data_IF_983796655826
#
_entry.id   IF_983796655826
#
_cell.length_a   1.000
_cell.length_b   1.000
_cell.length_c   1.000
_cell.angle_alpha   90.00
_cell.angle_beta   90.00
_cell.angle_gamma   90.00
#
_symmetry.space_group_name_H-M   'P 1'
#
loop_
_entity.id
_entity.type
_entity.pdbx_description
1 polymer ?
#
# COMPACT_ATOMS: atom_id res chain seq x y z
N UNK A 1 -7.39 -1.73 19.71
CA UNK A 1 -6.78 -1.31 18.20
C UNK A 1 -5.55 -1.04 17.91
N UNK A 2 -4.54 -2.18 18.81
CA UNK A 2 -3.08 -2.05 19.14
C UNK A 2 -2.58 -2.46 17.48
N UNK A 3 -2.89 -2.94 16.32
CA UNK A 3 -2.17 -3.52 15.50
C UNK A 3 -2.15 -2.99 14.45
N UNK A 4 -2.24 -1.71 14.23
CA UNK A 4 -2.37 -1.67 12.27
C UNK A 4 -0.98 -1.51 12.03
N UNK A 5 -0.19 -2.42 11.72
CA UNK A 5 0.75 -3.05 11.19
C UNK A 5 0.96 -3.78 9.81
N UNK A 6 1.02 -2.80 8.90
CA UNK A 6 1.58 -2.91 7.54
C UNK A 6 2.20 -4.33 6.87
N UNK A 7 2.18 -4.63 5.97
CA UNK A 7 2.60 -5.61 5.13
C UNK A 7 2.27 -7.25 5.34
N UNK A 8 2.81 -7.52 6.20
CA UNK A 8 2.19 -9.05 7.02
C UNK A 8 0.35 -8.66 7.03
N UNK A 9 -0.01 -7.67 7.10
CA UNK A 9 -1.63 -7.29 7.85
C UNK A 9 -2.00 -7.19 6.64
N UNK A 10 -1.69 -7.09 5.64
CA UNK A 10 -2.15 -6.97 3.91
C UNK A 10 -2.38 -8.35 3.23
N UNK A 11 -1.42 -9.72 3.75
CA UNK A 11 -1.34 -10.62 3.09
C UNK A 11 -2.02 -11.73 3.61
N UNK A 12 -2.18 -11.00 5.34
CA UNK A 12 -2.63 -12.31 6.43
C UNK A 12 -3.71 -13.21 5.54
N UNK A 13 -5.06 -13.08 4.67
CA UNK A 13 -6.24 -13.62 4.30
C UNK A 13 -6.02 -14.00 2.79
N UNK A 14 -4.98 -13.83 2.26
CA UNK A 14 -4.36 -13.34 0.62
C UNK A 14 -4.84 -15.00 0.08
N UNK A 15 -4.05 -16.39 1.10
CA UNK A 15 -4.09 -17.64 0.39
C UNK A 15 -5.81 -17.97 0.62
N UNK A 16 -6.42 -17.33 1.93
CA UNK A 16 -7.94 -18.14 1.49
C UNK A 16 -8.83 -17.49 0.48
N UNK A 17 -8.67 -15.87 0.34
CA UNK A 17 -8.99 -15.35 -0.47
C UNK A 17 -8.90 -16.31 -2.16
N UNK A 18 -7.33 -16.27 -2.68
CA UNK A 18 -6.61 -17.09 -3.77
C UNK A 18 -7.77 -18.22 -3.79
N UNK A 19 -8.01 -19.52 -2.70
CA UNK A 19 -8.16 -20.37 -2.60
C UNK A 19 -9.44 -20.58 -2.55
N UNK A 20 -10.87 -19.24 -2.13
CA UNK A 20 -11.90 -19.20 -2.70
C UNK A 20 -12.41 -18.95 -3.54
N UNK A 21 -11.87 -18.13 -4.30
CA UNK A 21 -12.57 -17.55 -5.30
C UNK A 21 -11.74 -17.67 -6.59
N UNK A 22 -10.37 -18.12 -6.61
CA UNK A 22 -9.58 -18.63 -7.35
C UNK A 22 -9.40 -17.24 -8.04
N UNK A 23 -8.50 -15.89 -7.79
CA UNK A 23 -8.79 -15.25 -7.90
C UNK A 23 -6.69 -14.68 -8.59
N UNK A 24 -6.22 -14.20 -9.35
CA UNK A 24 -4.82 -13.58 -9.65
C UNK A 24 -4.78 -12.43 -8.38
N UNK A 25 -3.38 -12.50 -8.32
CA UNK A 25 -2.74 -11.53 -7.41
C UNK A 25 -1.94 -10.15 -8.47
N UNK A 26 -1.90 -9.35 -7.97
CA UNK A 26 -1.40 -8.31 -9.02
C UNK A 26 -0.63 -7.32 -7.80
N UNK A 27 1.11 -7.38 -8.03
CA UNK A 27 2.14 -6.42 -6.92
C UNK A 27 3.02 -5.81 -7.96
N UNK A 28 3.88 -4.97 -7.08
CA UNK A 28 5.09 -4.71 -7.78
C UNK A 28 6.05 -5.70 -7.79
N UNK A 29 7.01 -6.07 -8.65
CA UNK A 29 7.72 -6.75 -8.65
C UNK A 29 9.13 -6.98 -7.62
N UNK A 30 9.44 -5.48 -7.10
CA UNK A 30 10.16 -5.51 -5.94
C UNK A 30 9.45 -5.95 -4.42
N UNK A 31 8.21 -6.37 -4.34
CA UNK A 31 7.82 -7.33 -2.93
C UNK A 31 7.48 -8.45 -3.59
N UNK A 32 8.13 -9.36 -4.35
CA UNK A 32 7.54 -10.64 -4.82
C UNK A 32 8.35 -11.44 -3.92
N UNK A 33 9.32 -11.09 -3.20
CA UNK A 33 9.75 -12.11 -1.64
C UNK A 33 8.90 -11.39 -1.11
N UNK A 34 8.13 -10.51 -1.02
CA UNK A 34 7.56 -10.07 0.73
C UNK A 34 6.39 -10.80 1.27
N UNK A 35 6.06 -11.42 0.04
CA UNK A 35 4.98 -13.16 0.26
C UNK A 35 5.62 -14.26 1.18
N UNK A 36 6.51 -14.28 0.99
CA UNK A 36 7.66 -15.43 1.58
C UNK A 36 8.57 -15.16 2.35
N UNK A 37 9.41 -13.62 3.05
CA UNK A 37 10.10 -13.31 3.46
C UNK A 37 9.53 -12.56 5.08
N UNK A 38 9.57 -13.19 6.00
CA UNK A 38 8.78 -12.79 7.04
C UNK A 38 9.64 -11.32 7.96
N UNK A 39 10.93 -11.33 7.28
CA UNK A 39 11.66 -10.27 7.46
C UNK A 39 11.45 -8.88 6.74
N UNK A 40 11.23 -9.07 5.39
CA UNK A 40 10.70 -7.99 4.30
C UNK A 40 9.28 -7.77 5.00
N UNK A 41 8.49 -8.40 5.19
CA UNK A 41 7.12 -7.82 5.14
C UNK A 41 6.60 -7.52 6.65
N UNK A 42 7.79 -7.62 7.67
CA UNK A 42 7.79 -7.04 8.83
C UNK A 42 6.73 -8.00 9.93
N UNK A 43 6.63 -9.65 9.27
CA UNK A 43 5.82 -10.28 10.62
C UNK A 43 7.01 -10.58 11.47
N UNK A 44 8.25 -10.96 11.21
CA UNK A 44 9.29 -10.85 12.07
C UNK A 44 9.64 -10.51 13.16
N UNK A 45 9.15 -8.86 13.48
CA UNK A 45 9.47 -7.88 14.19
C UNK A 45 8.48 -8.21 15.71
N UNK A 46 7.47 -8.86 15.16
CA UNK A 46 5.97 -9.54 16.29
C UNK A 46 6.43 -10.99 16.47
N UNK A 47 6.97 -11.64 15.88
CA UNK A 47 7.06 -13.04 16.99
C UNK A 47 7.76 -13.03 17.95
N UNK A 48 8.25 -11.69 18.73
CA UNK A 48 8.34 -11.77 20.24
C UNK A 48 7.19 -12.04 20.71
N UNK A 49 6.10 -10.82 20.31
CA UNK A 49 5.03 -10.94 21.07
C UNK A 49 4.18 -12.02 20.66
N UNK A 50 4.25 -13.49 20.25
CA UNK A 50 3.63 -14.62 19.50
C UNK A 50 2.72 -14.19 18.85
N UNK A 51 3.19 -13.05 17.45
CA UNK A 51 2.34 -13.46 16.39
C UNK A 51 2.77 -13.97 15.06
N UNK A 52 1.95 -14.87 14.86
CA UNK A 52 2.06 -15.67 13.45
C UNK A 52 3.41 -15.80 12.75
N UNK A 53 4.04 -15.89 11.69
CA UNK A 53 5.12 -15.54 10.73
C UNK A 53 4.03 -16.20 9.48
N UNK A 54 3.53 -14.59 9.25
CA UNK A 54 2.39 -14.61 8.04
C UNK A 54 3.48 -14.63 6.29
N UNK A 55 2.89 -15.50 5.90
CA UNK A 55 3.51 -15.78 4.48
C UNK A 55 2.49 -16.38 3.83
N UNK A 56 2.55 -16.37 2.24
CA UNK A 56 1.87 -16.94 1.36
C UNK A 56 2.42 -17.20 0.11
N UNK A 57 2.12 -18.71 -0.15
CA UNK A 57 2.53 -19.45 -1.31
C UNK A 57 1.59 -18.92 -2.86
N UNK A 58 1.14 -17.52 -2.89
CA UNK A 58 0.66 -16.99 -3.69
C UNK A 58 1.81 -16.86 -4.75
N UNK A 59 1.27 -16.98 -6.45
CA UNK A 59 2.22 -16.47 -7.36
C UNK A 59 1.87 -15.39 -7.93
N UNK A 60 2.27 -13.83 -7.51
CA UNK A 60 2.06 -12.86 -8.07
C UNK A 60 2.59 -12.50 -9.70
N UNK A 61 1.21 -11.48 -10.05
CA UNK A 61 1.85 -11.38 -11.76
C UNK A 61 2.27 -9.68 -11.45
N UNK A 62 3.52 -9.00 -12.17
CA UNK A 62 3.91 -7.81 -12.14
C UNK A 62 2.92 -6.90 -12.67
N UNK A 63 2.81 -5.95 -11.66
CA UNK A 63 1.69 -4.87 -12.18
C UNK A 63 2.98 -3.53 -12.71
N UNK A 64 2.57 -2.72 -13.49
CA UNK A 64 3.64 -1.61 -13.75
C UNK A 64 2.61 -0.01 -13.81
N UNK A 65 3.06 0.89 -13.27
CA UNK A 65 3.13 2.40 -13.29
C UNK A 65 2.02 2.74 -14.96
N UNK A 66 1.06 3.33 -14.95
CA UNK A 66 0.16 3.84 -16.27
C UNK A 66 -0.97 3.25 -15.41
N UNK A 67 -2.00 3.49 -17.17
CA UNK A 67 -3.01 2.99 -17.18
C UNK A 67 -3.61 1.72 -17.53
N UNK A 68 -4.43 0.62 -16.68
CA UNK A 68 -4.29 -0.79 -16.96
C UNK A 68 -5.56 -0.73 -16.67
N UNK A 69 -6.13 -2.12 -17.41
CA UNK A 69 -7.46 -2.68 -17.29
C UNK A 69 -7.54 -4.42 -16.84
N UNK A 70 -7.89 -4.41 -15.99
CA UNK A 70 -8.16 -5.79 -15.39
C UNK A 70 -9.31 -6.53 -15.28
N UNK A 71 -9.78 -7.64 -15.35
CA UNK A 71 -11.20 -7.74 -15.84
C UNK A 71 -12.11 -6.58 -15.98
N UNK A 72 -12.57 -5.89 -17.15
CA UNK A 72 -12.98 -5.00 -17.32
C UNK A 72 -13.05 -3.46 -16.21
N UNK A 73 -12.49 -3.38 -15.07
CA UNK A 73 -12.03 -2.26 -14.32
C UNK A 73 -10.76 -1.58 -15.07
N UNK A 74 -11.59 -0.45 -15.29
CA UNK A 74 -10.16 0.78 -15.51
C UNK A 74 -9.88 1.09 -14.80
N UNK A 75 -8.61 1.62 -14.63
CA UNK A 75 -7.64 2.82 -13.75
C UNK A 75 -5.90 2.78 -14.17
N UNK A 76 -5.92 3.65 -13.33
CA UNK A 76 -4.29 3.92 -13.79
C UNK A 76 -3.26 3.48 -12.08
N UNK A 77 -2.52 3.01 -12.56
CA UNK A 77 -1.61 2.99 -11.65
C UNK A 77 -0.58 3.48 -10.72
N UNK A 78 -0.18 3.98 -9.92
CA UNK A 78 0.62 4.60 -9.85
C UNK A 78 1.94 3.61 -9.03
N UNK A 79 3.09 4.55 -8.85
CA UNK A 79 4.13 3.70 -8.28
C UNK A 79 4.59 4.97 -7.25
N UNK A 80 3.88 4.37 -5.90
CA UNK A 80 4.23 5.08 -4.81
C UNK A 80 5.45 5.20 -3.66
N UNK A 81 6.70 4.36 -3.81
CA UNK A 81 7.59 4.10 -2.59
C UNK A 81 7.54 4.81 -1.73
N UNK A 82 8.45 4.35 -0.86
CA UNK A 82 8.40 5.02 0.75
C UNK A 82 8.22 4.25 1.97
N UNK A 83 6.75 4.01 1.44
CA UNK A 83 6.45 3.10 2.70
C UNK A 83 7.35 1.71 2.70
N UNK A 84 7.09 1.25 1.79
CA UNK A 84 7.60 -0.12 0.95
C UNK A 84 8.45 0.52 -0.22
N UNK A 85 9.20 -0.41 -1.19
CA UNK A 85 9.59 -0.07 -1.96
C UNK A 85 8.83 -0.36 -3.93
N UNK A 86 7.96 -0.96 -3.21
CA UNK A 86 7.28 -1.40 -4.40
C UNK A 86 5.48 -0.98 -4.16
N UNK A 87 5.54 0.07 -3.22
CA UNK A 87 4.49 0.44 -2.53
C UNK A 87 3.06 0.80 -4.12
N UNK A 88 1.79 0.60 -4.23
CA UNK A 88 1.22 0.84 -5.32
C UNK A 88 0.27 1.44 -5.38
N UNK A 89 -0.43 2.87 -5.85
CA UNK A 89 -2.32 3.61 -5.78
C UNK A 89 -2.65 2.92 -6.89
N UNK A 90 -3.74 3.26 -6.83
CA UNK A 90 -4.42 2.81 -7.58
C UNK A 90 -5.45 3.88 -7.88
N UNK A 91 -5.73 4.41 -8.91
CA UNK A 91 -6.67 5.51 -9.09
C UNK A 91 -8.01 5.15 -10.25
N UNK A 92 -9.34 5.29 -9.64
CA UNK A 92 -10.51 4.76 -10.80
C UNK A 92 -10.54 6.03 -10.50
N UNK A 93 -11.74 6.15 -11.36
CA UNK A 93 -12.49 7.21 -12.09
C UNK A 93 -13.14 8.08 -11.03
N UNK A 94 -13.37 7.58 -9.82
CA UNK A 94 -14.29 8.39 -8.85
C UNK A 94 -13.88 7.98 -7.32
N UNK A 95 -12.73 7.47 -6.80
CA UNK A 95 -11.89 7.21 -5.80
C UNK A 95 -10.37 6.85 -6.16
N UNK A 96 -9.37 6.87 -5.20
CA UNK A 96 -7.91 5.99 -4.94
C UNK A 96 -7.88 4.82 -4.00
N UNK A 97 -7.46 4.64 -4.24
CA UNK A 97 -7.02 3.30 -2.88
C UNK A 97 -5.02 3.55 -2.68
N UNK A 98 -5.08 4.08 -1.80
CA UNK A 98 -3.14 4.28 -1.90
C UNK A 98 -2.74 3.49 -0.55
N UNK A 99 -3.33 2.64 -0.27
CA UNK A 99 -2.62 1.49 0.62
C UNK A 99 -2.08 2.52 2.04
N UNK A 100 -0.57 2.17 2.16
CA UNK A 100 0.33 2.90 3.37
C UNK A 100 0.86 4.19 3.05
N UNK A 101 0.66 4.62 1.93
CA UNK A 101 1.13 5.66 1.47
C UNK A 101 0.49 6.80 2.00
N UNK A 102 -0.70 7.13 2.12
CA UNK A 102 -1.05 8.82 2.87
C UNK A 102 -2.01 8.33 3.49
N UNK A 103 -2.85 8.72 4.78
CA UNK A 103 -3.66 9.20 5.78
C UNK A 103 -4.37 9.88 6.37
N UNK A 104 -5.26 9.77 6.44
CA UNK A 104 -5.99 10.98 7.59
C UNK A 104 -5.53 11.35 8.36
N UNK A 105 -4.88 12.71 8.02
CA UNK A 105 -3.70 13.30 8.53
C UNK A 105 -2.37 12.48 9.11
N UNK A 106 -2.12 11.77 8.30
CA UNK A 106 -1.16 10.71 8.85
C UNK A 106 -0.02 10.26 7.48
N UNK A 107 1.28 9.71 7.29
CA UNK A 107 1.88 9.15 6.26
C UNK A 107 1.93 7.84 6.65
N UNK A 108 2.39 7.00 6.05
CA UNK A 108 2.45 5.52 6.32
C UNK A 108 4.56 5.74 6.84
N UNK A 109 4.82 4.90 7.77
CA UNK A 109 5.88 4.53 8.51
C UNK A 109 7.07 3.99 7.44
N UNK A 110 7.79 4.82 7.56
CA UNK A 110 9.07 3.89 7.22
C UNK A 110 10.89 3.35 7.69
N UNK A 111 10.03 3.27 8.44
CA UNK A 111 11.61 2.45 9.58
C UNK A 111 11.55 0.72 9.20
N UNK A 112 10.73 0.36 8.32
CA UNK A 112 10.83 -1.10 7.85
C UNK A 112 11.57 -1.16 7.15
N UNK A 113 11.88 -2.47 6.40
CA UNK A 113 12.16 -3.11 4.75
C UNK A 113 12.50 -2.23 3.96
N UNK A 114 13.41 -1.44 3.61
CA UNK A 114 13.68 -0.63 2.35
C UNK A 114 12.73 0.13 2.66
N UNK A 115 11.75 1.22 3.53
CA UNK A 115 11.17 2.22 3.57
C UNK A 115 12.03 3.17 3.72
N UNK A 116 11.80 4.37 2.86
CA UNK A 116 12.40 5.69 3.55
C UNK A 116 11.75 7.19 3.28
N UNK A 117 11.40 7.85 4.04
CA UNK A 117 10.66 9.17 4.48
C UNK A 117 10.67 10.37 3.01
N UNK A 118 11.80 10.47 2.87
CA UNK A 118 11.66 11.34 1.74
C UNK A 118 11.26 11.23 0.37
N UNK A 119 11.27 9.34 -0.26
CA UNK A 119 10.58 9.04 -1.07
C UNK A 119 9.44 9.13 -0.76
N UNK A 120 9.07 8.65 0.21
CA UNK A 120 7.54 8.74 0.75
C UNK A 120 6.89 10.26 0.41
N UNK A 121 7.76 11.20 0.89
CA UNK A 121 6.76 12.62 0.77
C UNK A 121 7.23 12.95 -0.29
N UNK A 122 8.08 12.43 -1.58
CA UNK A 122 8.10 12.71 -2.61
C UNK A 122 6.83 12.45 -3.74
N UNK A 123 6.79 10.90 -3.13
CA UNK A 123 5.82 10.24 -3.71
C UNK A 123 4.33 10.46 -3.44
N UNK A 124 3.79 11.02 -2.76
CA UNK A 124 2.76 12.07 -2.21
C UNK A 124 2.68 13.22 -2.58
N UNK A 125 3.73 14.00 -3.18
CA UNK A 125 3.70 15.58 -3.34
C UNK A 125 3.45 15.36 -4.93
N UNK A 126 4.41 14.30 -5.71
CA UNK A 126 4.38 14.54 -7.24
C UNK A 126 3.69 13.52 -7.52
N UNK A 127 2.70 12.64 -6.81
CA UNK A 127 1.97 12.31 -7.50
C UNK A 127 0.34 12.07 -7.00
N UNK A 128 0.16 11.83 -5.53
CA UNK A 128 -1.08 11.91 -5.00
C UNK A 128 -1.75 13.14 -5.06
N UNK A 129 -1.16 14.13 -4.84
CA UNK A 129 -1.33 15.65 -4.65
C UNK A 129 -1.45 16.21 -6.24
N UNK A 130 -0.84 15.56 -7.11
CA UNK A 130 -1.49 15.53 -8.53
C UNK A 130 -3.23 15.03 -9.01
N UNK A 131 -3.51 14.70 -8.05
CA UNK A 131 -4.51 13.85 -8.28
C UNK A 131 -6.34 15.33 -7.76
N UNK A 132 -7.42 14.91 -8.40
CA UNK A 132 -8.34 16.05 -8.25
C UNK A 132 -8.01 16.39 -6.53
N UNK A 133 -8.54 17.38 -6.67
CA UNK A 133 -8.59 17.73 -5.32
C UNK A 133 -9.74 17.16 -4.04
N UNK A 134 -11.12 16.97 -4.63
CA UNK A 134 -11.74 16.23 -3.81
C UNK A 134 -11.89 15.12 -3.86
N UNK A 135 -11.02 14.33 -5.09
CA UNK A 135 -11.06 12.45 -5.11
C UNK A 135 -10.62 12.24 -3.76
N UNK A 136 -11.92 11.34 -3.52
CA UNK A 136 -11.69 9.89 -2.18
C UNK A 136 -10.42 9.09 -2.03
N UNK A 137 -9.57 9.61 -1.34
CA UNK A 137 -8.36 8.76 -0.83
C UNK A 137 -8.77 7.55 0.39
N UNK A 138 -8.78 6.33 -0.66
CA UNK A 138 -8.70 5.18 0.78
C UNK A 138 -7.62 4.39 1.00
N UNK A 139 -7.35 4.87 2.06
CA UNK A 139 -6.04 4.38 2.65
C UNK A 139 -6.45 2.92 3.10
N UNK A 140 -5.02 2.04 3.42
CA UNK A 140 -4.90 0.62 4.07
C UNK A 140 -5.58 0.67 5.48
N UNK A 141 -5.38 1.98 6.41
CA UNK A 141 -5.62 1.69 7.56
C UNK A 141 -6.52 3.01 7.79
N UNK A 142 -7.33 3.01 8.78
CA UNK A 142 -8.04 4.70 9.07
C UNK A 142 -9.59 4.89 7.80
N UNK A 143 -10.08 6.22 8.70
CA UNK A 143 -10.88 6.73 7.68
C UNK A 143 -10.26 7.24 6.27
N UNK A 144 -11.14 7.27 4.93
CA UNK A 144 -10.68 8.17 3.95
C UNK A 144 -10.10 9.16 4.09
N UNK A 145 -9.67 10.00 3.20
CA UNK A 145 -9.29 11.54 2.86
C UNK A 145 -9.92 12.01 1.37
N UNK A 146 -8.91 12.83 1.59
CA UNK A 146 -9.00 13.76 0.55
C UNK A 146 -7.86 14.50 0.01
N UNK A 147 -7.44 14.80 -1.34
CA UNK A 147 -6.15 15.29 -1.88
C UNK A 147 -6.05 16.65 -0.61
N UNK A 148 -7.32 17.84 -1.33
CA UNK A 148 -7.69 18.86 -0.07
C UNK A 148 -7.41 19.08 1.37
N UNK A 149 -8.24 18.04 1.78
CA UNK A 149 -7.62 17.53 3.20
C UNK A 149 -6.41 17.40 3.56
N UNK A 150 -5.62 16.45 2.91
CA UNK A 150 -4.11 16.62 2.77
C UNK A 150 -3.10 17.46 2.88
N UNK A 151 -3.27 18.57 2.21
CA UNK A 151 -2.68 19.60 1.70
C UNK A 151 -1.76 19.97 3.18
N UNK A 152 -2.29 20.00 3.77
CA UNK A 152 -1.84 20.83 5.46
C UNK A 152 -1.53 19.77 6.37
N UNK A 153 -1.82 18.29 6.08
CA UNK A 153 -0.84 17.26 6.32
C UNK A 153 0.44 17.62 7.06
N UNK A 154 0.50 17.43 8.99
CA UNK A 154 1.55 18.16 9.34
C UNK A 154 2.86 17.59 9.52
N UNK A 155 2.83 16.06 8.51
CA UNK A 155 3.69 15.22 8.41
C UNK A 155 4.53 15.85 6.81
N UNK A 156 3.98 16.45 6.55
CA UNK A 156 4.41 16.98 4.88
C UNK A 156 4.55 18.78 4.57
N UNK A 157 4.67 19.25 5.50
CA UNK A 157 4.67 20.37 6.26
C UNK A 157 5.22 20.90 7.15
N UNK A 158 6.39 20.11 7.67
CA UNK A 158 7.33 20.20 8.96
C UNK A 158 8.83 20.79 8.56
#
# INVERSE_FOLDING_TARGET
DVYKRQHYDHIGALDDIINKYNVPVYMHDEEFDFLKDPEKNGAAKFKQYGMPQVISDAKPLSIKEGPTTIEGFHFSVLHTPGHSPGSLSYVFKDFAVVGDTLFNNGIGRTDLYRGDFETLVDSIKDKLFELDGDLPLFPGHGPYTTVDDEQLNPFLNG
#
